data_IF_323262294481
#
_entry.id   IF_323262294481
#
_cell.length_a   1.000
_cell.length_b   1.000
_cell.length_c   1.000
_cell.angle_alpha   90.00
_cell.angle_beta   90.00
_cell.angle_gamma   90.00
#
_symmetry.space_group_name_H-M   'P 1'
#
loop_
_entity.id
_entity.type
_entity.pdbx_description
1 polymer ?
#
# COMPACT_ATOMS: atom_id res chain seq x y z
N UNK A 1 0.74 -1.94 2.68
CA UNK A 1 0.56 -3.06 1.64
C UNK A 1 1.72 -3.14 0.43
N UNK A 2 1.95 -4.47 0.33
CA UNK A 2 3.11 -5.11 0.06
C UNK A 2 2.98 -5.58 -1.84
N UNK A 3 2.49 -4.49 -2.32
CA UNK A 3 2.55 -4.78 -3.94
C UNK A 3 3.88 -5.62 -4.47
N UNK A 4 4.61 -4.43 -4.78
CA UNK A 4 6.00 -5.32 -5.40
C UNK A 4 6.43 -6.52 -5.21
N UNK A 5 5.53 -7.47 -4.52
CA UNK A 5 6.16 -8.72 -4.48
C UNK A 5 5.05 -9.39 -5.24
N UNK A 6 3.71 -9.03 -5.93
CA UNK A 6 2.91 -9.45 -6.58
C UNK A 6 3.30 -9.31 -7.88
N UNK A 7 3.45 -8.12 -8.27
CA UNK A 7 3.78 -7.76 -9.83
C UNK A 7 5.19 -6.35 -10.05
N UNK A 8 5.87 -6.03 -11.04
CA UNK A 8 6.18 -4.95 -11.17
C UNK A 8 5.89 -4.09 -11.23
N UNK A 9 5.75 -2.60 -10.39
CA UNK A 9 5.24 -1.85 -10.26
C UNK A 9 6.05 -0.38 -10.95
N UNK A 10 7.68 -0.72 -10.66
CA UNK A 10 8.25 0.31 -11.33
C UNK A 10 8.28 1.57 -10.59
N UNK A 11 8.14 1.70 -9.52
CA UNK A 11 7.92 2.84 -8.24
C UNK A 11 8.41 2.61 -6.60
N UNK A 12 9.39 3.22 -6.00
CA UNK A 12 9.77 2.82 -4.54
C UNK A 12 8.43 3.39 -3.99
N UNK A 13 8.48 2.30 -2.94
CA UNK A 13 7.61 2.61 -1.68
C UNK A 13 9.20 2.77 -0.40
N UNK A 14 8.22 3.92 -0.10
CA UNK A 14 9.02 4.42 1.24
C UNK A 14 8.21 3.90 2.92
N UNK A 15 7.01 3.88 2.67
CA UNK A 15 6.16 3.76 3.59
C UNK A 15 5.80 2.40 4.11
N UNK A 16 6.55 1.80 5.63
CA UNK A 16 5.58 0.43 6.20
C UNK A 16 4.64 0.65 6.85
N UNK A 17 3.48 0.05 5.51
CA UNK A 17 1.64 0.09 5.92
C UNK A 17 1.71 -1.28 6.65
N UNK A 18 1.37 -1.35 7.96
CA UNK A 18 0.71 -2.41 8.52
C UNK A 18 -0.65 -2.32 9.09
N UNK A 19 -1.41 -3.50 9.44
CA UNK A 19 -2.38 -4.04 10.01
C UNK A 19 -2.61 -4.31 11.24
N UNK A 20 -3.11 -3.58 12.29
CA UNK A 20 -3.04 -4.20 14.09
C UNK A 20 -4.57 -4.98 13.90
N UNK A 21 -4.09 -6.28 14.13
CA UNK A 21 -5.14 -7.67 13.89
C UNK A 21 -4.68 -8.34 14.97
N UNK A 22 -6.15 -8.36 16.02
CA UNK A 22 -5.99 -9.13 16.93
C UNK A 22 -5.71 -8.01 18.59
N UNK A 23 -5.13 -7.32 18.39
CA UNK A 23 -4.49 -6.34 19.31
C UNK A 23 -5.80 -5.21 19.93
N UNK A 24 -5.14 -4.76 21.28
CA UNK A 24 -6.13 -3.94 21.79
C UNK A 24 -5.45 -3.00 21.51
N UNK A 25 -6.00 -1.96 20.61
CA UNK A 25 -5.35 -0.85 20.01
C UNK A 25 -5.51 0.65 21.01
N UNK A 26 -5.37 0.13 22.00
CA UNK A 26 -4.56 1.76 23.16
C UNK A 26 -3.89 1.76 22.75
N UNK A 27 -3.24 3.24 22.67
CA UNK A 27 -1.66 3.81 22.08
C UNK A 27 -1.05 3.25 23.07
N UNK A 28 -0.78 3.42 24.59
CA UNK A 28 0.06 2.37 25.65
C UNK A 28 0.23 1.12 24.81
N UNK A 29 -0.91 0.39 24.80
CA UNK A 29 -0.59 -1.08 23.92
C UNK A 29 0.08 -1.13 23.45
N UNK A 30 0.32 -0.52 21.89
CA UNK A 30 0.79 -0.02 20.82
C UNK A 30 2.42 0.11 21.00
N UNK A 31 2.52 0.97 21.35
CA UNK A 31 3.56 1.90 22.15
C UNK A 31 4.59 0.60 22.63
N UNK A 32 4.37 -0.27 24.04
CA UNK A 32 4.65 -0.89 24.42
C UNK A 32 5.38 -2.19 23.59
N UNK A 33 4.18 -2.80 22.65
CA UNK A 33 4.97 -3.60 21.63
C UNK A 33 6.05 -3.22 21.20
N UNK A 34 6.05 -2.11 20.38
CA UNK A 34 6.78 -1.79 19.51
C UNK A 34 8.28 -1.21 19.91
N UNK A 35 8.18 -0.49 21.38
CA UNK A 35 9.08 -0.52 22.34
C UNK A 35 9.73 -2.14 22.70
N UNK A 36 9.32 -3.23 22.63
CA UNK A 36 9.56 -4.51 23.11
C UNK A 36 10.07 -4.55 21.90
N UNK A 37 9.63 -4.80 20.58
CA UNK A 37 10.20 -5.32 18.97
C UNK A 37 11.53 -4.24 19.27
N UNK A 38 11.94 -3.10 19.24
CA UNK A 38 12.66 -2.68 19.41
C UNK A 38 13.94 -2.49 20.36
N UNK A 39 13.89 -3.61 21.46
CA UNK A 39 14.53 -4.09 22.24
C UNK A 39 15.33 -5.55 21.75
N UNK A 40 14.58 -5.94 20.47
CA UNK A 40 15.30 -7.74 20.51
C UNK A 40 16.61 -7.04 19.40
N UNK A 41 17.63 -8.12 20.22
CA UNK A 41 19.38 -8.06 19.70
C UNK A 41 19.01 -9.50 18.80
N UNK A 42 18.81 -9.08 17.74
CA UNK A 42 18.95 -10.38 16.45
C UNK A 42 20.72 -10.68 16.80
N UNK A 43 21.55 -9.80 16.86
CA UNK A 43 22.77 -10.52 16.48
C UNK A 43 23.31 -10.32 14.99
N UNK A 44 22.33 -9.20 14.34
CA UNK A 44 22.19 -8.87 12.87
C UNK A 44 23.02 -7.94 12.48
N UNK A 45 23.13 -6.78 13.23
CA UNK A 45 24.40 -6.14 13.06
C UNK A 45 23.19 -4.34 12.90
N UNK A 46 21.87 -4.83 13.22
CA UNK A 46 21.28 -3.48 13.61
C UNK A 46 20.39 -3.19 15.08
N UNK A 47 20.96 -2.47 15.28
CA UNK A 47 20.16 -1.47 16.56
C UNK A 47 18.91 -0.83 15.93
N UNK A 48 17.71 -0.99 16.92
CA UNK A 48 16.62 -0.14 16.42
C UNK A 48 16.30 0.68 18.08
N UNK A 49 15.81 1.39 17.79
CA UNK A 49 15.41 2.40 19.26
C UNK A 49 14.19 3.03 18.51
N UNK A 50 13.15 3.08 19.63
CA UNK A 50 11.73 3.36 19.65
C UNK A 50 11.70 4.65 19.43
N UNK A 51 11.47 5.65 18.82
CA UNK A 51 11.41 7.55 19.51
C UNK A 51 9.98 7.52 20.06
N UNK A 52 8.98 7.98 19.06
CA UNK A 52 7.52 8.19 19.39
C UNK A 52 6.85 7.35 18.77
N UNK A 53 5.38 7.61 19.35
CA UNK A 53 4.36 6.99 18.68
C UNK A 53 3.28 7.94 18.08
N UNK A 54 2.43 8.63 17.48
CA UNK A 54 2.00 9.87 16.91
C UNK A 54 0.56 9.05 16.40
N UNK A 55 -0.63 9.55 16.75
CA UNK A 55 -2.00 9.31 16.61
C UNK A 55 -1.84 9.89 14.09
N UNK A 56 -2.14 8.58 14.05
CA UNK A 56 -2.51 9.09 12.34
C UNK A 56 -3.87 8.93 11.77
N UNK A 57 -4.16 10.46 11.17
CA UNK A 57 -5.41 10.97 11.09
C UNK A 57 -5.67 9.63 9.64
N UNK A 58 -6.86 9.13 9.60
CA UNK A 58 -7.82 8.45 8.45
C UNK A 58 -8.90 9.05 8.39
N UNK A 59 -8.86 9.12 7.36
CA UNK A 59 -10.49 10.30 6.71
C UNK A 59 -11.37 9.28 6.92
N UNK A 60 -11.28 7.90 6.91
CA UNK A 60 -12.20 6.91 6.83
C UNK A 60 -12.31 5.79 7.98
N UNK A 61 -11.64 5.94 9.21
CA UNK A 61 -12.01 5.44 10.22
C UNK A 61 -12.01 5.37 11.54
N UNK A 62 -12.83 5.30 12.51
CA UNK A 62 -13.49 5.50 13.57
C UNK A 62 -12.54 5.44 14.52
N UNK A 63 -11.34 4.90 14.33
CA UNK A 63 -9.79 4.98 15.43
C UNK A 63 -9.01 5.74 14.48
N UNK A 64 -8.13 6.62 15.24
CA UNK A 64 -6.84 6.86 14.78
C UNK A 64 -6.18 5.43 14.24
N UNK A 65 -5.07 5.76 13.26
CA UNK A 65 -4.03 4.60 13.15
C UNK A 65 -3.34 5.46 14.48
N UNK A 66 -2.03 4.70 13.76
CA UNK A 66 -0.70 5.36 14.70
C UNK A 66 0.02 5.14 13.67
N UNK A 67 1.69 6.10 13.60
CA UNK A 67 2.69 6.11 13.09
C UNK A 67 3.38 5.91 14.02
N UNK A 68 4.50 5.11 13.62
CA UNK A 68 5.64 4.96 14.67
C UNK A 68 7.27 5.17 14.12
N UNK A 69 7.98 6.48 15.27
CA UNK A 69 9.29 6.61 14.35
C UNK A 69 10.19 5.76 15.07
N UNK A 70 10.86 4.88 14.16
CA UNK A 70 12.29 4.20 14.52
C UNK A 70 13.48 4.45 14.25
N UNK A 71 14.18 4.92 15.15
CA UNK A 71 15.79 4.81 14.63
C UNK A 71 16.34 3.66 14.56
N UNK A 72 17.02 3.56 13.68
CA UNK A 72 17.87 2.48 13.29
C UNK A 72 19.72 2.87 13.34
N UNK A 73 20.37 1.79 13.64
CA UNK A 73 21.87 2.04 13.04
C UNK A 73 22.23 1.04 12.50
N UNK A 74 23.26 0.92 11.76
CA UNK A 74 24.04 -0.17 11.16
C UNK A 74 25.22 0.54 11.05
N UNK A 75 26.34 -0.59 12.08
CA UNK A 75 27.88 -0.08 12.45
C UNK A 75 27.68 1.29 12.84
N UNK A 76 28.21 2.16 11.90
CA UNK A 76 28.45 3.45 11.47
C UNK A 76 26.91 4.01 11.04
N UNK A 77 26.82 3.62 10.20
CA UNK A 77 25.22 4.24 9.52
C UNK A 77 24.11 4.49 10.37
N UNK A 78 23.54 5.58 10.91
CA UNK A 78 22.31 5.50 11.09
C UNK A 78 21.26 5.71 10.65
N UNK A 79 20.34 6.16 10.28
CA UNK A 79 18.57 6.37 10.05
C UNK A 79 17.37 6.43 10.48
N UNK A 80 16.50 7.03 10.04
CA UNK A 80 15.40 7.02 10.81
C UNK A 80 13.77 6.78 9.83
N UNK A 81 12.74 5.45 10.04
CA UNK A 81 12.00 4.95 9.33
C UNK A 81 10.66 5.14 9.83
N UNK A 82 9.60 5.27 9.64
CA UNK A 82 8.39 5.63 9.81
C UNK A 82 7.41 4.08 9.68
N UNK A 83 6.95 3.49 10.55
CA UNK A 83 5.54 2.65 10.78
C UNK A 83 4.66 2.88 10.60
N UNK A 84 3.19 3.43 9.64
CA UNK A 84 1.98 3.52 9.52
C UNK A 84 1.07 1.80 10.01
N UNK A 85 0.54 2.25 11.07
CA UNK A 85 -0.40 1.08 11.70
C UNK A 85 -1.89 1.07 11.54
N UNK A 86 -2.53 0.69 10.89
CA UNK A 86 -3.89 1.28 10.49
C UNK A 86 -4.92 0.60 11.61
N UNK A 87 -6.02 0.79 11.64
CA UNK A 87 -6.51 0.08 13.37
C UNK A 87 -8.29 -0.32 12.33
N UNK A 88 -9.08 -0.89 12.41
CA UNK A 88 -10.19 -1.45 12.12
C UNK A 88 -10.38 -1.78 10.84
N UNK A 89 -9.64 -2.00 9.84
CA UNK A 89 -10.18 -2.68 8.58
C UNK A 89 -9.76 -4.19 8.89
N UNK A 90 -10.61 -4.76 8.01
CA UNK A 90 -11.02 -6.40 8.25
C UNK A 90 -10.08 -7.04 7.00
N UNK A 91 -8.90 -8.06 7.64
CA UNK A 91 -8.22 -8.31 6.61
C UNK A 91 -8.05 -9.91 6.92
N UNK A 92 -7.91 -10.65 5.48
CA UNK A 92 -7.20 -11.97 5.74
C UNK A 92 -6.60 -12.34 5.15
N UNK A 93 -5.25 -12.08 5.57
CA UNK A 93 -3.56 -12.06 5.23
C UNK A 93 -3.69 -13.53 4.26
N UNK A 94 -2.70 -13.32 3.51
CA UNK A 94 -1.89 -14.68 3.07
C UNK A 94 -0.34 -14.60 3.71
N UNK A 95 0.55 -16.21 4.03
CA UNK A 95 1.48 -16.19 4.22
C UNK A 95 2.44 -16.30 3.34
N UNK A 96 3.28 -15.02 3.13
CA UNK A 96 3.93 -14.95 1.60
C UNK A 96 5.86 -15.79 2.29
N UNK A 97 6.60 -16.52 2.01
CA UNK A 97 8.06 -16.88 2.20
C UNK A 97 8.39 -15.59 1.32
N UNK A 98 9.29 -14.72 2.10
CA UNK A 98 10.29 -13.99 1.49
C UNK A 98 11.12 -14.39 0.93
N UNK A 99 11.82 -13.94 -0.29
CA UNK A 99 12.95 -14.18 -1.27
C UNK A 99 14.30 -14.38 -0.45
N UNK A 100 15.06 -15.03 0.22
CA UNK A 100 16.51 -15.12 0.74
C UNK A 100 17.54 -13.70 -0.04
N UNK A 101 17.52 -12.48 0.62
CA UNK A 101 18.54 -11.67 0.24
C UNK A 101 20.13 -12.80 0.30
N UNK A 102 20.60 -12.15 -0.73
CA UNK A 102 21.95 -13.10 -0.95
C UNK A 102 22.50 -11.65 -1.44
N UNK A 103 23.76 -12.09 -0.54
CA UNK A 103 25.06 -10.89 -0.75
C UNK A 103 26.37 -11.56 -1.00
N UNK A 104 26.60 -11.50 -2.44
CA UNK A 104 28.08 -12.65 -2.73
C UNK A 104 27.53 -14.13 -2.92
N UNK A 105 26.49 -14.49 -3.19
CA UNK A 105 26.17 -16.10 -3.08
C UNK A 105 25.55 -16.40 -1.49
N UNK A 106 25.98 -15.45 -0.66
CA UNK A 106 25.74 -15.83 0.70
C UNK A 106 24.75 -14.90 1.05
N UNK A 107 23.08 -16.18 1.80
CA UNK A 107 22.87 -15.95 2.66
C UNK A 107 22.95 -14.41 3.90
N UNK A 108 22.25 -13.19 3.60
CA UNK A 108 22.07 -12.05 4.74
C UNK A 108 21.51 -12.45 5.89
N UNK A 109 20.33 -13.70 5.81
CA UNK A 109 19.89 -13.69 6.88
C UNK A 109 19.84 -15.61 7.23
N UNK A 110 20.18 -16.16 8.65
CA UNK A 110 20.18 -17.70 8.58
C UNK A 110 19.10 -18.30 8.33
N UNK A 111 17.73 -17.73 8.54
CA UNK A 111 16.52 -18.22 8.79
C UNK A 111 15.56 -17.66 7.18
N UNK A 112 14.52 -18.63 7.20
CA UNK A 112 13.58 -18.02 6.15
C UNK A 112 12.70 -16.75 7.03
N UNK A 113 12.62 -15.97 6.51
CA UNK A 113 11.77 -14.72 6.54
C UNK A 113 10.10 -15.05 5.83
N UNK A 114 8.94 -15.41 7.10
CA UNK A 114 7.74 -15.19 6.33
C UNK A 114 6.84 -14.12 6.71
N UNK A 115 6.26 -13.52 5.66
CA UNK A 115 5.31 -12.60 6.38
C UNK A 115 3.48 -12.49 5.95
N UNK A 116 2.94 -12.15 7.01
CA UNK A 116 1.73 -12.29 6.16
C UNK A 116 1.89 -10.89 5.60
N UNK A 117 0.53 -11.25 4.80
CA UNK A 117 0.65 -9.79 3.72
C UNK A 117 -0.76 -9.84 3.01
N UNK A 118 -1.23 -8.26 2.62
CA UNK A 118 -2.25 -8.42 2.11
C UNK A 118 -2.41 -9.15 1.22
N UNK A 119 -3.60 -9.93 0.66
CA UNK A 119 -4.14 -10.32 -0.75
C UNK A 119 -4.23 -9.09 -1.61
N UNK A 120 -4.20 -9.87 -2.84
CA UNK A 120 -4.09 -8.82 -3.99
C UNK A 120 -5.54 -8.59 -4.40
N UNK A 121 -6.11 -8.99 -4.17
CA UNK A 121 -7.79 -8.60 -3.97
C UNK A 121 -8.02 -7.46 -3.35
N UNK A 122 -7.25 -7.69 -1.77
CA UNK A 122 -7.41 -6.63 -0.90
C UNK A 122 -6.78 -5.46 -0.98
N UNK A 123 -6.06 -5.43 -1.76
CA UNK A 123 -5.01 -4.52 -1.94
C UNK A 123 -5.63 -3.51 -3.21
N UNK A 124 -6.65 -3.87 -4.00
CA UNK A 124 -7.15 -3.89 -4.85
C UNK A 124 -8.82 -3.27 -4.60
N UNK A 125 -9.33 -3.61 -3.23
CA UNK A 125 -10.37 -3.22 -3.44
C UNK A 125 -9.87 -1.96 -2.47
N UNK A 126 -9.17 -1.79 -1.13
CA UNK A 126 -8.83 -0.66 -0.32
C UNK A 126 -8.36 0.15 -1.88
N UNK A 127 -8.00 0.37 -2.95
CA UNK A 127 -6.92 1.08 -3.73
C UNK A 127 -8.05 1.78 -4.70
N UNK A 128 -9.20 1.17 -4.64
CA UNK A 128 -10.51 1.74 -5.52
C UNK A 128 -11.19 2.06 -4.76
N UNK A 129 -11.27 1.93 -3.45
CA UNK A 129 -12.24 2.56 -2.40
C UNK A 129 -11.62 4.36 -2.21
N UNK A 130 -9.91 3.99 -1.70
CA UNK A 130 -9.62 5.32 -1.88
C UNK A 130 -9.57 6.55 -2.78
N UNK A 131 -9.66 5.94 -4.47
CA UNK A 131 -9.58 6.30 -5.16
C UNK A 131 -11.18 7.07 -5.60
N UNK A 132 -12.64 6.37 -5.31
CA UNK A 132 -13.55 7.03 -5.15
C UNK A 132 -13.91 7.59 -3.89
N UNK A 133 -13.44 7.46 -2.91
CA UNK A 133 -13.40 8.44 -1.64
C UNK A 133 -13.44 9.49 -1.76
N UNK A 134 -12.03 9.91 -2.44
CA UNK A 134 -11.24 11.04 -2.69
C UNK A 134 -11.30 11.73 -3.46
N UNK A 135 -11.93 11.23 -4.57
CA UNK A 135 -12.72 11.85 -5.80
C UNK A 135 -11.64 12.32 -6.77
N UNK A 136 -12.04 13.48 -7.03
CA UNK A 136 -11.23 14.64 -7.99
C UNK A 136 -10.05 15.56 -7.12
N UNK A 137 -10.35 15.48 -6.07
CA UNK A 137 -9.06 16.31 -4.91
C UNK A 137 -8.31 14.94 -4.66
N UNK A 138 -8.09 13.67 -5.24
CA UNK A 138 -7.27 12.61 -4.91
C UNK A 138 -5.59 12.97 -5.51
N UNK A 139 -4.72 13.14 -5.16
CA UNK A 139 -3.32 13.46 -5.20
C UNK A 139 -2.56 12.00 -5.40
N UNK A 140 -3.27 11.27 -4.87
CA UNK A 140 -2.22 9.85 -4.58
C UNK A 140 -2.64 9.10 -6.16
N UNK A 141 -1.68 9.41 -6.93
CA UNK A 141 -1.92 9.21 -8.89
C UNK A 141 -1.51 7.87 -8.52
N UNK A 142 -0.39 7.02 -7.96
CA UNK A 142 -0.17 6.07 -7.56
C UNK A 142 -1.20 4.93 -7.21
N UNK A 143 -1.63 5.45 -6.86
CA UNK A 143 -2.81 4.28 -6.60
C UNK A 143 -3.46 3.98 -8.08
N UNK A 144 -3.87 5.32 -8.98
CA UNK A 144 -4.65 4.78 -10.31
C UNK A 144 -3.28 4.02 -11.19
N UNK A 145 -2.10 4.31 -11.09
CA UNK A 145 -0.97 3.50 -11.71
C UNK A 145 -1.39 2.13 -10.92
N UNK A 146 -0.92 1.70 -10.18
CA UNK A 146 -1.46 0.57 -9.06
C UNK A 146 -2.43 -0.36 -9.44
N UNK A 147 -3.39 0.34 -9.57
CA UNK A 147 -4.43 -0.30 -10.33
C UNK A 147 -4.72 -0.54 -12.00
N UNK A 148 -4.30 0.10 -12.38
CA UNK A 148 -3.76 0.03 -14.12
C UNK A 148 -2.88 -1.47 -14.40
N UNK A 149 -1.82 -1.43 -13.20
CA UNK A 149 -1.06 -2.58 -13.64
C UNK A 149 -1.35 -4.04 -13.13
N UNK A 150 -2.58 -3.69 -12.05
CA UNK A 150 -3.25 -4.88 -11.17
C UNK A 150 -4.39 -5.17 -12.14
N UNK A 151 -5.26 -3.86 -13.10
CA UNK A 151 -5.90 -4.75 -14.36
C UNK A 151 -5.38 -5.38 -15.60
N UNK A 152 -4.02 -5.11 -15.80
CA UNK A 152 -3.54 -5.64 -16.77
C UNK A 152 -3.05 -7.30 -16.59
N UNK A 153 -2.34 -7.24 -15.09
CA UNK A 153 -2.28 -8.77 -14.45
C UNK A 153 -3.49 -9.63 -14.08
N UNK A 154 -4.05 -9.44 -14.88
CA UNK A 154 -5.95 -10.29 -14.55
C UNK A 154 -5.59 -11.72 -13.86
N UNK A 155 -4.88 -12.48 -14.32
CA UNK A 155 -4.34 -13.65 -13.83
C UNK A 155 -4.46 -13.79 -12.49
N UNK A 156 -3.54 -12.48 -11.69
CA UNK A 156 -2.57 -12.42 -10.18
C UNK A 156 -4.53 -12.63 -9.73
N UNK A 157 -5.40 -11.94 -10.07
CA UNK A 157 -6.58 -11.60 -9.35
C UNK A 157 -7.81 -12.75 -9.26
N UNK A 158 -8.42 -13.20 -7.92
CA UNK A 158 -9.72 -13.91 -8.61
C UNK A 158 -10.68 -12.75 -8.27
N UNK A 159 -11.29 -12.92 -9.43
CA UNK A 159 -12.68 -12.25 -9.53
C UNK A 159 -13.65 -12.04 -8.62
N UNK A 160 -13.75 -13.87 -8.20
CA UNK A 160 -15.18 -13.93 -7.29
C UNK A 160 -14.52 -13.01 -5.40
N UNK A 161 -13.23 -13.33 -5.30
CA UNK A 161 -12.91 -13.54 -4.02
C UNK A 161 -12.98 -11.63 -3.84
N UNK A 162 -12.42 -10.50 -5.17
CA UNK A 162 -12.43 -9.08 -5.35
C UNK A 162 -13.65 -8.82 -5.31
N UNK A 163 -14.52 -9.40 -6.02
CA UNK A 163 -16.20 -8.67 -5.62
C UNK A 163 -16.31 -8.46 -4.14
N UNK A 164 -15.98 -10.00 -3.42
CA UNK A 164 -16.13 -9.71 -2.40
C UNK A 164 -15.60 -9.04 -0.94
N UNK A 165 -14.20 -8.51 -1.76
CA UNK A 165 -13.36 -7.82 -0.72
C UNK A 165 -13.95 -6.41 -1.28
N UNK A 166 -14.35 -5.93 -2.48
CA UNK A 166 -14.74 -4.48 -3.16
C UNK A 166 -15.81 -4.39 -2.31
N UNK A 167 -16.89 -5.52 -1.67
CA UNK A 167 -18.07 -5.17 -1.35
C UNK A 167 -17.86 -4.60 0.59
N UNK A 168 -17.00 -5.73 0.99
CA UNK A 168 -16.62 -5.31 2.15
C UNK A 168 -15.91 -4.58 2.66
N UNK A 169 -14.74 -3.92 1.87
CA UNK A 169 -14.01 -3.23 1.93
C UNK A 169 -14.90 -1.16 1.88
N UNK A 170 -15.82 -1.42 0.96
CA UNK A 170 -16.67 -0.22 1.06
C UNK A 170 -17.49 -0.45 1.86
N UNK A 171 -18.11 -0.51 2.35
CA UNK A 171 -19.09 -0.98 3.57
C UNK A 171 -18.37 -0.87 4.68
N UNK A 172 -17.11 -1.37 5.32
CA UNK A 172 -16.27 -1.06 6.35
C UNK A 172 -16.29 -0.03 6.22
N UNK A 173 -16.06 1.53 5.26
CA UNK A 173 -15.34 2.55 5.22
C UNK A 173 -16.36 3.53 4.86
N UNK A 174 -17.85 3.26 4.59
CA UNK A 174 -19.23 3.98 4.72
C UNK A 174 -19.03 4.47 2.86
N UNK A 175 -17.99 4.19 2.15
CA UNK A 175 -17.61 4.87 0.93
C UNK A 175 -19.32 4.12 -0.15
N UNK A 176 -19.91 4.71 -0.62
CA UNK A 176 -20.70 4.58 -2.04
C UNK A 176 -19.91 3.82 -3.02
N UNK A 177 -20.09 2.21 -3.23
CA UNK A 177 -19.14 2.09 -4.28
C UNK A 177 -20.19 2.14 -6.07
N UNK A 178 -19.99 3.17 -6.67
CA UNK A 178 -20.60 3.33 -8.25
C UNK A 178 -19.71 3.23 -9.32
N UNK A 179 -19.69 2.61 -10.24
CA UNK A 179 -19.36 2.44 -11.67
C UNK A 179 -20.66 3.00 -13.01
N UNK A 180 -19.78 3.62 -13.66
CA UNK A 180 -18.47 3.62 -14.09
C UNK A 180 -17.94 4.56 -13.12
N UNK A 181 -16.89 4.78 -12.16
CA UNK A 181 -16.26 5.82 -12.33
C UNK A 181 -16.00 7.10 -12.70
N UNK A 182 -16.77 8.41 -12.73
CA UNK A 182 -16.76 9.37 -13.54
C UNK A 182 -16.17 10.86 -13.41
N UNK A 183 -15.83 11.60 -13.68
CA UNK A 183 -15.30 12.62 -13.14
C UNK A 183 -15.34 14.11 -13.97
N UNK A 184 -16.33 15.13 -13.39
CA UNK A 184 -16.52 16.42 -14.60
C UNK A 184 -15.30 16.95 -15.56
N UNK A 185 -15.34 17.54 -16.52
CA UNK A 185 -14.03 18.11 -17.02
C UNK A 185 -13.21 18.90 -16.65
N UNK A 186 -13.55 19.71 -15.58
CA UNK A 186 -12.54 20.77 -15.31
C UNK A 186 -11.79 19.54 -13.48
N UNK A 187 -12.51 18.76 -13.13
CA UNK A 187 -11.33 17.51 -12.81
C UNK A 187 -10.65 16.94 -13.51
N UNK A 188 -11.37 16.19 -14.44
CA UNK A 188 -10.20 15.40 -15.36
C UNK A 188 -8.78 16.37 -15.87
N UNK A 189 -9.32 17.90 -15.93
CA UNK A 189 -7.89 18.60 -16.12
C UNK A 189 -7.18 18.90 -15.20
N UNK A 190 -7.66 19.12 -13.69
CA UNK A 190 -6.65 18.79 -12.57
C UNK A 190 -5.79 18.08 -12.04
N UNK A 191 -6.70 16.31 -12.72
CA UNK A 191 -6.15 14.88 -12.46
C UNK A 191 -4.91 15.31 -13.19
N UNK A 192 -4.65 15.75 -14.57
CA UNK A 192 -4.46 15.23 -15.51
C UNK A 192 -3.06 16.19 -14.97
N UNK A 193 -3.14 17.12 -14.38
CA UNK A 193 -1.55 17.89 -14.08
C UNK A 193 -1.22 16.87 -13.14
N UNK A 194 -1.69 16.40 -12.28
CA UNK A 194 -1.27 15.42 -11.07
C UNK A 194 -0.63 14.03 -11.92
N UNK A 195 -1.24 13.39 -12.85
CA UNK A 195 -0.99 12.44 -13.45
C UNK A 195 0.42 12.42 -14.35
N UNK A 196 0.39 14.00 -14.76
CA UNK A 196 1.28 14.18 -15.15
C UNK A 196 2.68 14.26 -14.80
N UNK A 197 2.18 14.76 -13.48
CA UNK A 197 3.48 15.17 -12.94
C UNK A 197 4.05 13.75 -11.89
N UNK A 198 3.24 12.41 -11.93
CA UNK A 198 3.47 11.41 -11.60
C UNK A 198 4.15 10.31 -12.66
N UNK A 199 3.97 10.89 -13.39
CA UNK A 199 4.87 10.14 -14.71
C UNK A 199 6.13 10.50 -14.92
N UNK A 200 6.19 12.16 -14.97
CA UNK A 200 7.57 12.61 -15.01
C UNK A 200 8.38 12.38 -13.59
N UNK A 201 8.24 12.31 -12.42
CA UNK A 201 8.68 11.30 -11.32
C UNK A 201 9.13 10.14 -11.58
N UNK A 202 8.30 9.18 -12.22
CA UNK A 202 8.55 7.95 -12.47
C UNK A 202 9.78 7.83 -13.81
N UNK A 203 9.82 8.84 -14.48
CA UNK A 203 10.80 8.58 -15.76
C UNK A 203 10.72 8.27 -16.91
N UNK A 204 10.99 8.42 -17.89
CA UNK A 204 10.61 8.06 -19.14
C UNK A 204 10.70 6.52 -19.77
N UNK A 205 11.72 5.80 -18.88
CA UNK A 205 12.27 4.69 -19.05
C UNK A 205 10.81 3.53 -18.61
N UNK A 206 10.85 3.62 -17.15
CA UNK A 206 10.04 2.96 -16.42
C UNK A 206 8.62 3.06 -17.21
N UNK A 207 7.59 4.53 -17.66
CA UNK A 207 6.39 4.71 -18.61
C UNK A 207 6.39 4.13 -19.23
N UNK A 208 7.54 4.06 -20.19
CA UNK A 208 7.58 3.09 -21.46
C UNK A 208 7.70 2.13 -21.22
N UNK A 209 8.36 1.36 -20.30
CA UNK A 209 8.56 0.00 -20.09
C UNK A 209 6.92 -0.54 -19.47
N UNK A 210 6.61 0.41 -18.54
CA UNK A 210 5.38 -0.13 -18.03
C UNK A 210 4.12 0.15 -19.15
N UNK A 211 4.44 0.76 -20.50
CA UNK A 211 3.50 0.82 -20.94
C UNK A 211 2.56 1.87 -20.49
N UNK A 212 2.52 3.12 -19.65
CA UNK A 212 1.79 4.34 -19.08
C UNK A 212 0.85 4.89 -20.27
N UNK A 213 -0.14 4.95 -20.35
CA UNK A 213 -1.17 6.01 -21.12
C UNK A 213 -0.24 7.58 -20.30
N UNK A 214 -0.33 8.78 -21.04
CA UNK A 214 -0.27 9.57 -20.84
C UNK A 214 -1.23 10.46 -20.46
N UNK A 215 -2.73 10.17 -21.31
CA UNK A 215 -3.38 10.87 -20.31
C UNK A 215 -4.67 10.08 -19.12
N UNK A 216 -4.57 10.59 -18.01
CA UNK A 216 -5.72 10.17 -16.76
C UNK A 216 -6.92 9.42 -17.71
N UNK A 217 -7.91 10.52 -18.46
CA UNK A 217 -8.99 9.42 -18.97
C UNK A 217 -8.88 8.31 -19.17
N UNK A 218 -7.29 7.99 -20.14
CA UNK A 218 -7.31 6.49 -20.43
C UNK A 218 -7.39 5.56 -19.56
N UNK A 219 -6.76 5.89 -18.25
CA UNK A 219 -5.93 4.84 -17.03
C UNK A 219 -7.88 4.38 -16.72
N UNK A 220 -8.76 5.92 -16.79
CA UNK A 220 -10.05 5.87 -15.66
C UNK A 220 -10.97 4.73 -16.53
N UNK A 221 -10.88 4.97 -18.03
CA UNK A 221 -11.50 4.21 -18.80
C UNK A 221 -11.06 2.78 -18.95
N UNK A 222 -9.80 2.42 -18.73
CA UNK A 222 -9.77 0.90 -18.75
C UNK A 222 -9.97 0.18 -17.68
N UNK A 223 -9.50 1.05 -16.75
CA UNK A 223 -10.65 0.73 -15.00
C UNK A 223 -11.85 0.51 -14.97
N UNK A 224 -12.11 1.34 -15.94
CA UNK A 224 -13.86 1.03 -15.75
C UNK A 224 -14.61 -0.29 -16.89
N UNK A 225 -14.32 -0.35 -18.30
CA UNK A 225 -14.14 -1.34 -18.52
C UNK A 225 -13.41 -2.95 -18.06
N UNK A 226 -12.44 -2.83 -17.09
CA UNK A 226 -12.00 -3.77 -16.60
C UNK A 226 -13.29 -4.29 -15.39
N UNK A 227 -13.27 -3.18 -14.51
CA UNK A 227 -14.75 -3.24 -13.28
C UNK A 227 -16.27 -4.04 -13.91
N UNK A 228 -16.22 -3.10 -15.58
CA UNK A 228 -17.93 -3.82 -16.04
C UNK A 228 -17.27 -5.20 -16.42
N UNK A 229 -16.05 -5.70 -16.24
CA UNK A 229 -15.96 -7.23 -17.20
C UNK A 229 -15.60 -8.44 -15.77
N UNK A 230 -15.64 -7.92 -14.77
CA UNK A 230 -15.45 -9.03 -13.57
C UNK A 230 -16.82 -8.96 -12.32
#
# INVERSE_FOLDING_TARGET
>A
MLLSYYLTIGRETIDIDLLARQLNTEKSNVELIMQEICELNLNDGFQMRFINLDDLDHQHMNYPGFQVEIDVQFGVMSDKFYVDIGVGDVVDPVLLEWPSFNYKDKPLFEDLISLEVYPVETIFAEKLETLISRGAANSRMKDYHDLLLLCRESRLIDKIRLKDNIIQTFQNRGTVFSIPVQFHSDELERMQILWSGHLRVLGAERVQALSLPEKIDIVINDLNQWLLAI
#
